data_IF_579908564312
#
_entry.id   IF_579908564312
#
_cell.length_a   1.000
_cell.length_b   1.000
_cell.length_c   1.000
_cell.angle_alpha   90.00
_cell.angle_beta   90.00
_cell.angle_gamma   90.00
#
_symmetry.space_group_name_H-M   'P 1'
#
loop_
_entity.id
_entity.type
_entity.pdbx_description
1 polymer ?
#
# COMPACT_ATOMS: atom_id res chain seq x y z
N UNK A 1 9.85 -12.92 0.93
CA UNK A 1 9.51 -12.55 -0.83
C UNK A 1 8.43 -11.68 -0.53
N UNK A 2 8.71 -10.37 -1.01
CA UNK A 2 8.00 -9.25 -0.68
C UNK A 2 6.55 -9.56 -1.92
N UNK A 3 5.83 -8.23 -1.52
CA UNK A 3 4.78 -8.07 -2.16
C UNK A 3 4.03 -6.71 -2.05
N UNK A 4 3.47 -6.71 -3.71
CA UNK A 4 2.92 -5.31 -3.84
C UNK A 4 1.43 -5.47 -4.00
N UNK A 5 0.83 -4.31 -4.19
CA UNK A 5 -0.73 -4.60 -3.86
C UNK A 5 -0.96 -3.04 -4.59
N UNK A 6 -2.22 -3.04 -4.66
CA UNK A 6 -3.81 -2.39 -5.74
C UNK A 6 -4.54 -2.48 -4.54
N UNK A 7 -4.63 -1.32 -4.22
CA UNK A 7 -6.06 -0.60 -3.20
C UNK A 7 -6.85 0.31 -3.81
N UNK A 8 -8.22 0.00 -3.85
CA UNK A 8 -9.07 1.22 -4.44
C UNK A 8 -9.71 1.11 -2.98
N UNK A 9 -10.86 2.84 -2.80
CA UNK A 9 -11.08 2.89 -1.68
C UNK A 9 -11.98 4.43 -1.63
N UNK A 10 -13.37 4.31 -1.39
CA UNK A 10 -14.13 5.56 -1.59
C UNK A 10 -13.80 6.62 -0.33
N UNK A 11 -12.60 6.10 0.47
CA UNK A 11 -12.57 6.78 1.79
C UNK A 11 -11.11 8.08 1.08
N UNK A 12 -10.95 8.86 2.84
CA UNK A 12 -10.05 9.72 2.89
C UNK A 12 -8.44 8.39 3.30
N UNK A 13 -7.56 9.37 3.01
CA UNK A 13 -6.44 8.35 3.61
C UNK A 13 -6.18 7.98 4.71
N UNK A 14 -6.70 8.40 5.89
CA UNK A 14 -6.89 7.83 7.65
C UNK A 14 -7.68 6.43 7.41
N UNK A 15 -8.97 6.57 6.82
CA UNK A 15 -9.77 5.38 7.01
C UNK A 15 -9.63 4.56 5.49
N UNK A 16 -8.77 4.63 4.42
CA UNK A 16 -8.06 4.11 3.55
C UNK A 16 -7.18 3.15 4.15
N UNK A 17 -6.11 3.65 4.75
CA UNK A 17 -5.02 3.21 5.47
C UNK A 17 -5.72 2.00 6.55
N UNK A 18 -6.41 2.17 7.42
CA UNK A 18 -7.13 1.80 8.50
C UNK A 18 -7.95 0.17 7.78
N UNK A 19 -8.51 0.32 6.24
CA UNK A 19 -8.83 -0.89 5.58
C UNK A 19 -8.07 -1.99 5.16
N UNK A 20 -6.72 -1.13 4.50
CA UNK A 20 -5.80 -1.77 4.38
C UNK A 20 -4.80 -2.76 5.47
N UNK A 21 -4.68 -2.40 6.66
CA UNK A 21 -4.17 -2.44 7.79
C UNK A 21 -5.39 -3.97 8.45
N UNK A 22 -6.58 -3.56 8.62
CA UNK A 22 -7.72 -4.86 8.55
C UNK A 22 -7.44 -5.98 7.80
N UNK A 23 -7.65 -6.21 6.17
CA UNK A 23 -7.37 -6.84 5.36
C UNK A 23 -6.34 -7.49 5.40
N UNK A 24 -5.05 -6.96 5.64
CA UNK A 24 -3.78 -7.73 5.85
C UNK A 24 -3.91 -8.74 6.87
N UNK A 25 -4.36 -8.35 8.30
CA UNK A 25 -4.79 -8.94 9.28
C UNK A 25 -5.60 -10.05 9.05
N UNK A 26 -6.41 -9.84 8.33
CA UNK A 26 -7.27 -10.86 8.06
C UNK A 26 -6.95 -12.06 7.00
N UNK A 27 -5.68 -11.88 6.05
CA UNK A 27 -4.96 -12.54 5.55
C UNK A 27 -4.20 -12.78 6.13
N UNK A 28 -3.75 -12.86 7.70
CA UNK A 28 -2.93 -13.42 8.51
C UNK A 28 -1.38 -12.67 8.24
N UNK A 29 -1.45 -11.72 8.12
CA UNK A 29 -0.48 -10.94 7.99
C UNK A 29 0.11 -10.67 9.54
N UNK A 30 1.39 -10.42 9.85
CA UNK A 30 1.70 -10.08 11.50
C UNK A 30 2.10 -8.77 10.94
N UNK A 31 1.92 -7.70 11.34
CA UNK A 31 2.42 -6.04 11.02
C UNK A 31 3.14 -6.27 12.29
N UNK A 32 4.16 -5.52 11.42
CA UNK A 32 5.52 -4.76 12.23
C UNK A 32 5.44 -3.38 12.57
N UNK A 33 5.75 -2.99 11.60
CA UNK A 33 5.50 -1.56 11.43
C UNK A 33 5.00 -1.71 10.02
N UNK A 34 4.63 -0.10 9.91
CA UNK A 34 3.73 0.71 8.77
C UNK A 34 3.68 1.72 8.41
N UNK A 35 4.00 2.15 7.49
CA UNK A 35 4.06 3.38 7.17
C UNK A 35 3.05 4.04 6.02
N UNK A 36 2.53 5.45 5.92
CA UNK A 36 1.63 5.52 5.57
C UNK A 36 1.85 7.19 4.27
N UNK A 37 2.65 6.57 2.76
CA UNK A 37 2.82 8.09 2.35
C UNK A 37 1.56 8.94 1.91
N UNK A 38 1.64 9.84 1.58
CA UNK A 38 0.45 10.65 0.69
C UNK A 38 0.37 12.15 0.86
N UNK A 39 0.32 12.79 0.30
CA UNK A 39 0.25 14.09 -0.12
C UNK A 39 -1.24 15.12 -0.37
N UNK A 40 -1.34 15.67 0.45
CA UNK A 40 -3.05 16.87 1.21
C UNK A 40 -3.60 16.62 -0.54
N UNK A 41 -3.30 16.58 -1.70
CA UNK A 41 -4.59 16.73 -2.51
C UNK A 41 -4.32 15.57 -3.77
N UNK A 42 -3.64 14.69 -3.45
CA UNK A 42 -3.46 13.42 -4.22
C UNK A 42 -4.33 12.39 -3.82
N UNK A 43 -4.84 12.18 -5.02
CA UNK A 43 -6.11 11.06 -4.77
C UNK A 43 -5.80 9.51 -4.77
N UNK A 44 -4.29 9.43 -4.58
CA UNK A 44 -3.74 8.32 -4.51
C UNK A 44 -2.75 8.42 -3.14
N UNK A 45 -2.29 7.27 -2.95
CA UNK A 45 -1.53 7.16 -1.60
C UNK A 45 -0.38 5.87 -1.62
N UNK A 46 0.84 5.52 -1.07
CA UNK A 46 1.50 4.48 -0.71
C UNK A 46 1.74 4.03 1.02
N UNK A 47 1.44 2.85 1.21
CA UNK A 47 1.31 1.89 2.29
C UNK A 47 2.36 1.42 2.21
N UNK A 48 3.58 1.62 3.26
CA UNK A 48 4.22 0.50 3.17
C UNK A 48 4.25 -0.43 4.57
N UNK A 49 4.28 -1.69 4.65
CA UNK A 49 4.39 -2.07 5.98
C UNK A 49 5.02 -3.42 5.48
N UNK A 50 6.34 -3.40 6.77
CA UNK A 50 7.32 -4.52 7.03
C UNK A 50 6.15 -5.86 7.96
N UNK A 51 6.65 -7.15 7.24
CA UNK A 51 5.58 -7.85 8.05
C UNK A 51 6.75 -8.85 8.88
N UNK A 52 6.87 -9.96 9.39
CA UNK A 52 7.30 -11.82 9.38
C UNK A 52 7.39 -12.30 8.21
N UNK A 53 6.81 -11.84 6.79
CA UNK A 53 6.46 -12.66 6.00
C UNK A 53 7.46 -12.07 4.65
N UNK A 54 8.03 -11.39 5.06
CA UNK A 54 8.32 -10.00 3.83
C UNK A 54 7.98 -8.44 3.98
N UNK A 55 8.35 -7.44 3.59
CA UNK A 55 7.84 -6.26 2.61
C UNK A 55 6.82 -6.54 1.78
N UNK A 56 5.58 -5.34 2.40
CA UNK A 56 4.63 -4.82 1.49
C UNK A 56 4.27 -3.83 0.81
N UNK A 57 4.31 -3.20 0.03
CA UNK A 57 3.77 -2.17 -0.84
C UNK A 57 2.46 -2.05 -1.38
N UNK A 58 2.01 -0.66 -1.00
CA UNK A 58 0.15 -1.41 -1.19
C UNK A 58 0.09 0.11 -1.96
N UNK A 59 0.00 0.47 -3.50
CA UNK A 59 -0.72 1.73 -3.75
C UNK A 59 -2.12 1.56 -3.97
N UNK A 60 -2.56 2.90 -3.22
CA UNK A 60 -4.23 2.89 -3.26
C UNK A 60 -4.60 3.90 -3.79
N UNK A 61 -5.82 4.19 -4.99
CA UNK A 61 -6.54 5.55 -4.74
C UNK A 61 -7.74 5.48 -5.11
N UNK A 62 -8.22 6.70 -5.11
CA UNK A 62 -10.13 6.74 -4.36
C UNK A 62 -10.72 6.10 -5.76
N UNK A 63 -12.03 5.30 -5.27
CA UNK A 63 -12.69 4.49 -6.14
C UNK A 63 -14.00 4.66 -5.45
N UNK A 64 -14.86 3.42 -6.25
CA UNK A 64 -16.21 3.59 -5.61
C UNK A 64 -16.97 2.34 -4.46
N UNK A 65 -15.34 1.65 -4.66
CA UNK A 65 -15.74 0.42 -3.33
C UNK A 65 -14.30 -0.08 -2.73
N UNK A 66 -14.11 -0.52 -1.82
CA UNK A 66 -12.87 -0.79 -0.95
C UNK A 66 -12.48 -2.52 -2.36
N UNK A 67 -11.39 -2.56 -2.36
CA UNK A 67 -10.85 -3.89 -3.12
C UNK A 67 -9.59 -3.73 -2.70
N UNK A 68 -8.85 -4.69 -2.63
CA UNK A 68 -7.40 -5.17 -2.49
C UNK A 68 -6.90 -6.31 -2.57
N UNK A 69 -5.57 -6.12 -3.62
CA UNK A 69 -5.08 -6.98 -4.65
C UNK A 69 -3.70 -7.46 -4.24
N UNK A 70 -2.85 -7.92 -4.51
CA UNK A 70 -1.34 -8.45 -3.63
C UNK A 70 -0.68 -9.44 -4.74
N UNK A 71 -0.01 -9.33 -4.85
CA UNK A 71 0.95 -10.18 -5.91
C UNK A 71 2.71 -10.22 -5.13
N UNK A 72 2.82 -11.86 -5.30
CA UNK A 72 4.25 -11.87 -4.82
C UNK A 72 5.08 -11.83 -5.88
N UNK A 73 6.08 -11.19 -5.33
CA UNK A 73 7.31 -10.11 -6.34
C UNK A 73 8.89 -10.78 -5.64
N UNK A 74 9.58 -10.43 -6.83
CA UNK A 74 10.96 -10.28 -6.31
C UNK A 74 11.38 -8.75 -5.74
N UNK A 75 12.69 -8.76 -5.10
CA UNK A 75 13.28 -7.50 -4.78
C UNK A 75 13.12 -6.46 -5.04
N UNK A 76 13.97 -6.70 -6.54
CA UNK A 76 14.15 -5.71 -6.88
C UNK A 76 12.77 -4.96 -7.91
N UNK A 77 11.72 -6.13 -8.12
CA UNK A 77 10.22 -5.05 -8.43
C UNK A 77 9.41 -4.78 -7.28
N UNK A 78 9.47 -4.85 -6.48
CA UNK A 78 9.48 -4.51 -4.93
C UNK A 78 9.92 -3.24 -4.71
N UNK A 79 11.23 -2.63 -5.02
CA UNK A 79 12.08 -1.68 -4.28
C UNK A 79 11.55 -0.35 -5.58
N UNK A 80 11.65 -1.34 -7.30
CA UNK A 80 10.90 -0.37 -8.15
C UNK A 80 9.81 0.45 -8.29
N UNK A 81 8.53 -0.64 -7.67
CA UNK A 81 7.21 -0.10 -7.16
C UNK A 81 7.14 1.11 -6.17
N UNK A 82 8.28 0.94 -5.59
CA UNK A 82 8.29 1.88 -4.22
C UNK A 82 8.55 3.46 -4.72
N UNK A 83 9.86 3.29 -5.66
CA UNK A 83 10.69 4.33 -6.11
C UNK A 83 9.33 5.46 -7.12
N UNK A 84 8.97 3.85 -8.09
CA UNK A 84 8.16 4.80 -8.88
C UNK A 84 7.19 5.75 -8.29
N UNK A 85 6.32 4.90 -7.10
CA UNK A 85 5.00 5.43 -6.48
C UNK A 85 5.80 6.72 -5.82
N UNK A 86 7.01 6.74 -5.00
CA UNK A 86 6.88 7.49 -4.65
C UNK A 86 7.64 9.13 -5.08
N UNK A 87 8.03 8.75 -6.58
CA UNK A 87 8.39 9.84 -7.47
C UNK A 87 7.23 10.33 -7.90
N UNK A 88 5.87 9.48 -8.34
CA UNK A 88 4.31 10.20 -8.54
C UNK A 88 3.77 11.15 -7.35
N UNK A 89 4.31 10.54 -5.85
CA UNK A 89 3.53 11.55 -5.09
C UNK A 89 4.30 12.99 -4.47
N UNK A 90 5.60 12.96 -5.15
CA UNK A 90 6.34 13.91 -4.95
C UNK A 90 6.61 14.85 -5.83
N UNK A 91 6.13 14.80 -7.05
CA UNK A 91 5.67 15.30 -8.42
C UNK A 91 6.94 16.17 -8.95
N UNK A 92 8.19 15.47 -8.57
CA UNK A 92 9.05 15.20 -9.51
C UNK A 92 9.23 13.97 -10.21
#
# INVERSE_FOLDING_TARGET
MPYIGFARSPYGPAKTYELIMDELRKRGFRVGFSKHHWMGDAPFGLVIVETERGAIAIRWNIGDEFTLRLEEVNDDDWDDFVEDTLEYLSGD
#
